data_IF_923429207555
#
_entry.id   IF_923429207555
#
_cell.length_a   1.000
_cell.length_b   1.000
_cell.length_c   1.000
_cell.angle_alpha   90.00
_cell.angle_beta   90.00
_cell.angle_gamma   90.00
#
_symmetry.space_group_name_H-M   'P 1'
#
loop_
_entity.id
_entity.type
_entity.pdbx_description
1 polymer ?
#
# COMPACT_ATOMS: atom_id res chain seq x y z
N UNK A 1 -5.18 -15.42 -40.74
CA UNK A 1 -5.78 -15.84 -39.58
C UNK A 1 -5.47 -14.56 -38.28
N UNK A 2 -6.22 -13.80 -38.47
CA UNK A 2 -6.40 -13.10 -36.84
C UNK A 2 -6.51 -13.93 -35.78
N UNK A 3 -5.20 -14.53 -34.64
CA UNK A 3 -5.20 -14.90 -33.50
C UNK A 3 -5.87 -13.28 -32.63
N UNK A 4 -7.10 -13.84 -32.28
CA UNK A 4 -7.68 -12.91 -31.37
C UNK A 4 -7.39 -12.91 -29.51
N UNK A 5 -5.91 -12.93 -29.58
CA UNK A 5 -5.50 -13.01 -28.39
C UNK A 5 -5.19 -12.00 -27.55
N UNK A 6 -5.62 -10.57 -27.80
CA UNK A 6 -5.68 -9.24 -27.28
C UNK A 6 -6.48 -8.90 -26.39
N UNK A 7 -7.78 -10.42 -25.64
CA UNK A 7 -8.79 -9.56 -24.78
C UNK A 7 -7.69 -9.16 -23.38
N UNK A 8 -6.74 -9.57 -22.92
CA UNK A 8 -6.24 -8.61 -21.70
C UNK A 8 -5.02 -7.93 -22.21
N UNK A 9 -5.34 -6.78 -22.09
CA UNK A 9 -4.63 -6.13 -22.70
C UNK A 9 -3.28 -6.02 -21.65
N UNK A 10 -1.74 -6.51 -22.09
CA UNK A 10 -0.94 -6.53 -21.37
C UNK A 10 -1.02 -4.74 -20.81
N UNK A 11 -1.00 -4.65 -19.10
CA UNK A 11 -1.35 -3.58 -18.59
C UNK A 11 -0.31 -2.97 -18.69
N UNK A 12 -0.20 -1.39 -19.18
CA UNK A 12 1.02 -0.64 -19.27
C UNK A 12 1.67 -0.04 -17.83
N UNK A 13 2.95 0.06 -18.03
CA UNK A 13 4.16 0.52 -16.77
C UNK A 13 2.78 1.64 -15.77
N UNK A 14 2.43 2.63 -16.32
CA UNK A 14 1.57 3.54 -15.52
C UNK A 14 0.01 2.77 -15.23
N UNK A 15 -0.13 2.10 -15.67
CA UNK A 15 -1.34 1.17 -14.85
C UNK A 15 -1.02 0.78 -13.59
N UNK A 16 0.11 0.08 -13.99
CA UNK A 16 0.15 -0.79 -12.86
C UNK A 16 0.83 0.06 -11.74
N UNK A 17 1.42 1.37 -12.31
CA UNK A 17 1.56 2.16 -11.19
C UNK A 17 0.83 3.04 -10.25
N UNK A 18 -0.30 3.57 -10.98
CA UNK A 18 -1.27 3.69 -10.39
C UNK A 18 -2.42 2.68 -9.80
N UNK A 19 -2.22 1.74 -9.98
CA UNK A 19 -3.04 0.19 -9.04
C UNK A 19 -2.38 0.51 -8.07
N UNK A 20 -0.82 0.30 -7.93
CA UNK A 20 0.15 0.03 -6.88
C UNK A 20 -0.31 1.46 -5.67
N UNK A 21 -0.33 2.94 -6.24
CA UNK A 21 -0.25 4.12 -5.40
C UNK A 21 -1.91 3.75 -4.81
N UNK A 22 -2.91 3.13 -5.82
CA UNK A 22 -4.10 2.83 -4.34
C UNK A 22 -4.03 1.93 -3.59
N UNK A 23 -3.57 1.06 -3.90
CA UNK A 23 -3.92 -0.36 -2.83
C UNK A 23 -2.69 0.16 -2.03
N UNK A 24 -1.49 0.91 -1.57
CA UNK A 24 -0.91 1.77 -0.73
C UNK A 24 -1.55 2.51 -0.27
N UNK A 25 -2.05 3.66 -0.37
CA UNK A 25 -3.41 4.26 -0.58
C UNK A 25 -4.10 4.40 0.33
N UNK A 26 -4.86 2.89 0.27
CA UNK A 26 -6.08 2.40 0.84
C UNK A 26 -5.91 1.20 2.03
N UNK A 27 -4.38 0.79 1.93
CA UNK A 27 -3.47 0.50 3.37
C UNK A 27 -3.56 0.99 4.38
N UNK A 28 -2.93 2.42 4.33
CA UNK A 28 -2.68 3.54 5.07
C UNK A 28 -3.50 3.91 5.49
N UNK A 29 -5.02 4.40 4.62
CA UNK A 29 -6.41 4.18 5.13
C UNK A 29 -6.90 3.19 6.73
N UNK A 30 -6.12 2.30 6.54
CA UNK A 30 -6.15 1.02 7.04
C UNK A 30 -5.33 0.82 8.58
N UNK A 31 -4.69 1.46 8.62
CA UNK A 31 -3.78 1.69 9.33
C UNK A 31 -3.89 1.38 11.26
N UNK A 32 -4.75 1.72 11.52
CA UNK A 32 -5.13 1.85 13.00
C UNK A 32 -5.84 0.89 13.50
N UNK A 33 -6.02 -0.52 12.51
CA UNK A 33 -6.53 -1.96 12.45
C UNK A 33 -7.68 -2.15 11.93
N UNK A 34 -7.68 -3.61 11.72
CA UNK A 34 -8.87 -4.04 10.93
C UNK A 34 -10.55 -3.77 12.00
N UNK A 35 -10.66 -3.50 12.35
CA UNK A 35 -12.19 -2.85 12.86
C UNK A 35 -13.38 -4.11 12.84
N UNK A 36 -13.27 -5.25 11.79
CA UNK A 36 -14.02 -6.00 10.94
C UNK A 36 -12.98 -7.57 10.91
N UNK A 37 -13.63 -8.79 10.75
CA UNK A 37 -12.62 -9.68 9.70
C UNK A 37 -13.31 -9.58 8.57
N UNK A 38 -14.06 -8.26 7.87
CA UNK A 38 -14.20 -8.28 6.32
C UNK A 38 -13.32 -7.10 6.09
N UNK A 39 -12.81 -5.78 7.03
CA UNK A 39 -11.31 -5.25 6.62
C UNK A 39 -10.03 -6.17 7.14
N UNK A 40 -9.77 -7.02 7.54
CA UNK A 40 -8.92 -7.65 7.82
C UNK A 40 -8.90 -8.74 6.51
N UNK A 41 -9.82 -9.01 5.78
CA UNK A 41 -9.16 -9.77 4.53
C UNK A 41 -9.34 -8.78 3.42
N UNK A 42 -9.84 -7.52 3.66
CA UNK A 42 -9.69 -6.24 2.63
C UNK A 42 -8.11 -6.38 2.50
N UNK A 43 -7.62 -6.08 4.09
CA UNK A 43 -5.78 -5.69 4.02
C UNK A 43 -4.91 -6.91 3.26
N UNK A 44 -5.65 -8.12 3.75
CA UNK A 44 -4.83 -9.47 3.23
C UNK A 44 -4.52 -9.12 1.65
N UNK A 45 -5.92 -8.63 1.31
CA UNK A 45 -6.21 -9.16 -0.33
C UNK A 45 -5.53 -7.84 -0.87
N UNK A 46 -5.45 -6.45 -0.54
CA UNK A 46 -4.67 -5.16 -0.84
C UNK A 46 -2.94 -4.82 -0.78
N UNK A 47 -2.57 -5.95 0.43
CA UNK A 47 -1.04 -6.23 0.10
C UNK A 47 -1.02 -7.52 -0.72
N UNK A 48 -1.83 -8.65 -1.01
CA UNK A 48 -1.44 -9.75 -1.71
C UNK A 48 -1.20 -8.82 -3.44
N UNK A 49 -2.13 -8.07 -3.52
CA UNK A 49 -2.36 -7.48 -5.34
C UNK A 49 -1.72 -6.19 -5.27
N UNK A 50 -0.80 -5.68 -4.39
CA UNK A 50 0.49 -4.68 -4.68
C UNK A 50 1.32 -5.36 -4.76
N UNK A 51 1.53 -6.64 -3.73
CA UNK A 51 2.92 -7.17 -3.69
C UNK A 51 3.07 -7.68 -5.51
N UNK A 52 1.81 -8.23 -6.26
CA UNK A 52 1.71 -9.36 -7.32
C UNK A 52 2.12 -8.07 -8.35
N UNK A 53 1.42 -6.86 -8.23
CA UNK A 53 1.57 -6.03 -9.25
C UNK A 53 2.57 -5.35 -9.54
N UNK A 54 3.39 -5.06 -8.20
CA UNK A 54 5.08 -4.48 -7.93
C UNK A 54 5.92 -5.54 -8.99
N UNK A 55 5.93 -6.89 -8.30
CA UNK A 55 6.40 -7.69 -8.91
C UNK A 55 6.66 -8.21 -10.45
N UNK A 56 5.06 -7.64 -10.88
CA UNK A 56 4.73 -7.76 -12.28
C UNK A 56 5.65 -5.97 -12.78
N UNK A 57 5.65 -5.09 -12.83
CA UNK A 57 6.25 -3.85 -13.06
C UNK A 57 7.61 -4.00 -13.16
N UNK A 58 8.66 -4.13 -11.97
CA UNK A 58 9.49 -4.79 -11.86
C UNK A 58 10.56 -5.91 -12.72
N UNK A 59 9.70 -6.86 -13.43
CA UNK A 59 9.72 -7.45 -14.31
C UNK A 59 9.33 -6.72 -16.23
N UNK A 60 8.58 -6.04 -16.24
CA UNK A 60 8.34 -5.05 -17.31
C UNK A 60 9.35 -3.87 -17.53
N UNK A 61 10.26 -3.61 -16.64
CA UNK A 61 11.07 -2.42 -16.42
C UNK A 61 11.93 -3.00 -16.15
N UNK A 62 12.60 -4.33 -16.88
CA UNK A 62 13.66 -4.81 -17.15
C UNK A 62 15.26 -5.18 -15.83
N UNK A 63 14.11 -4.90 -14.49
CA UNK A 63 14.81 -5.00 -13.20
C UNK A 63 14.70 -6.29 -12.73
N UNK A 64 14.37 -7.54 -13.63
CA UNK A 64 14.05 -8.35 -12.95
C UNK A 64 15.59 -9.34 -12.48
N UNK A 65 15.87 -8.88 -11.23
CA UNK A 65 17.06 -9.18 -10.61
C UNK A 65 17.86 -8.81 -9.49
N UNK A 66 17.12 -7.43 -9.32
CA UNK A 66 18.33 -6.31 -8.62
C UNK A 66 16.61 -6.42 -7.43
N UNK A 67 17.35 -7.01 -6.03
CA UNK A 67 16.59 -6.77 -4.96
C UNK A 67 15.72 -5.34 -5.14
N UNK A 68 14.77 -5.57 -4.57
CA UNK A 68 14.13 -4.21 -4.30
C UNK A 68 14.58 -3.17 -3.38
N UNK A 69 14.94 -2.12 -3.99
CA UNK A 69 15.33 -0.84 -3.54
C UNK A 69 14.54 -0.62 -1.83
N UNK A 70 15.12 -0.87 -0.78
CA UNK A 70 14.40 -0.45 0.18
C UNK A 70 13.74 0.59 0.47
N UNK A 71 14.18 1.58 -0.64
CA UNK A 71 13.05 3.08 -0.67
C UNK A 71 12.64 3.14 -2.50
N UNK A 72 11.32 2.38 -2.49
CA UNK A 72 10.74 2.89 -3.62
C UNK A 72 10.18 4.52 -3.78
N UNK A 73 10.38 5.40 -4.55
CA UNK A 73 10.05 6.48 -4.53
C UNK A 73 8.40 6.94 -4.45
N UNK A 74 7.33 5.77 -4.10
CA UNK A 74 6.14 6.04 -4.04
C UNK A 74 6.10 5.47 -2.27
N UNK A 75 6.62 5.29 -1.76
CA UNK A 75 6.72 5.07 -0.11
C UNK A 75 6.74 6.80 0.55
N UNK A 76 5.26 7.38 0.58
CA UNK A 76 5.28 8.21 1.27
C UNK A 76 5.87 8.09 2.81
N UNK A 77 7.12 8.41 3.20
CA UNK A 77 7.45 8.17 4.37
C UNK A 77 6.17 9.26 5.58
N UNK A 78 5.68 8.47 6.18
CA UNK A 78 5.22 9.18 7.09
C UNK A 78 6.05 9.28 8.26
N UNK A 79 6.72 10.14 8.68
CA UNK A 79 7.64 10.73 9.98
C UNK A 79 6.95 12.09 10.18
N UNK A 80 6.84 12.03 11.33
CA UNK A 80 6.12 13.23 11.66
C UNK A 80 4.85 13.74 11.99
N UNK A 81 4.04 12.94 12.35
CA UNK A 81 2.80 13.88 13.11
C UNK A 81 2.56 13.02 14.37
N UNK A 82 3.73 12.90 15.75
CA UNK A 82 3.26 13.05 16.55
C UNK A 82 4.33 13.59 17.52
N UNK A 83 3.47 14.66 18.41
CA UNK A 83 4.36 15.64 19.03
C UNK A 83 3.49 16.58 19.98
N UNK A 84 1.90 15.98 20.17
CA UNK A 84 1.21 16.68 21.11
C UNK A 84 1.04 16.48 22.06
N UNK A 85 1.94 16.44 23.13
CA UNK A 85 2.27 16.42 24.36
C UNK A 85 0.80 16.90 25.15
N UNK A 86 0.17 16.31 26.12
CA UNK A 86 -0.94 16.82 26.82
C UNK A 86 -0.64 15.60 28.62
N UNK A 87 0.64 16.54 28.86
CA UNK A 87 0.92 16.71 30.29
C UNK A 87 -0.30 17.71 31.16
N UNK A 88 -0.91 17.38 32.07
CA UNK A 88 -1.65 18.62 32.60
C UNK A 88 -2.51 17.64 33.63
N UNK A 89 -1.98 17.53 34.59
CA UNK A 89 -2.10 17.11 36.19
C UNK A 89 -3.56 16.87 36.43
N UNK A 90 -3.88 16.05 37.40
CA UNK A 90 -4.25 15.52 38.45
C UNK A 90 -4.97 16.72 39.37
N UNK A 91 -6.45 16.58 39.31
CA UNK A 91 -6.70 16.58 41.41
C UNK A 91 -7.90 15.51 41.07
N UNK A 92 -7.63 14.54 42.27
CA UNK A 92 -8.38 14.09 42.71
C UNK A 92 -8.83 14.43 44.60
N UNK A 93 -9.94 15.56 44.81
CA UNK A 93 -10.33 15.69 45.93
C UNK A 93 -11.70 14.94 46.21
N UNK A 94 -11.68 13.58 47.00
CA UNK A 94 -12.40 13.43 47.96
C UNK A 94 -12.20 14.10 49.36
N UNK A 95 -13.70 14.75 49.76
CA UNK A 95 -14.30 14.23 51.15
C UNK A 95 -15.86 14.80 50.90
#
# INVERSE_FOLDING_TARGET
MSNNGDKWSSPTPAKLEADIAYFDARLALLRDGPASSYQEAQIKAYRELEALLTDRLLRLSGQGGAALPDHYPGRIEVEEILGGETTGDGETESE
#
